data_IF_057044609356
#
_entry.id   IF_057044609356
#
_cell.length_a   1.000
_cell.length_b   1.000
_cell.length_c   1.000
_cell.angle_alpha   90.00
_cell.angle_beta   90.00
_cell.angle_gamma   90.00
#
_symmetry.space_group_name_H-M   'P 1'
#
loop_
_entity.id
_entity.type
_entity.pdbx_description
1 polymer ?
#
# COMPACT_ATOMS: atom_id res chain seq x y z
N UNK A 1 6.79 33.75 11.98
CA UNK A 1 5.59 33.91 11.93
C UNK A 1 4.31 33.11 10.96
N UNK A 2 4.08 32.01 11.77
CA UNK A 2 2.70 31.53 10.87
C UNK A 2 1.97 32.07 9.42
N UNK A 3 2.66 31.97 8.05
CA UNK A 3 1.67 32.27 6.77
C UNK A 3 0.44 31.74 7.35
N UNK A 4 -0.61 32.52 7.82
CA UNK A 4 -2.09 32.31 7.40
C UNK A 4 -1.90 31.46 6.23
N UNK A 5 -2.16 30.24 5.79
CA UNK A 5 -2.24 30.07 4.35
C UNK A 5 -3.86 29.33 4.17
N UNK A 6 -4.91 29.74 3.33
CA UNK A 6 -6.03 29.73 3.04
C UNK A 6 -6.16 27.70 2.70
N UNK A 7 -5.47 26.95 3.36
CA UNK A 7 -4.75 25.44 2.68
C UNK A 7 -6.23 25.03 3.59
N UNK A 8 -6.84 24.15 2.28
CA UNK A 8 -8.34 23.06 3.13
C UNK A 8 -7.54 21.87 2.78
N UNK A 9 -6.15 21.62 3.09
CA UNK A 9 -5.48 20.35 2.96
C UNK A 9 -4.26 20.39 4.01
N UNK A 10 -3.40 19.39 4.75
CA UNK A 10 -2.18 19.54 5.36
C UNK A 10 -1.22 19.91 4.68
N UNK A 11 -0.97 19.19 3.45
CA UNK A 11 0.09 19.57 2.95
C UNK A 11 0.15 20.77 2.40
N UNK A 12 -0.76 21.21 1.76
CA UNK A 12 -0.84 22.09 0.72
C UNK A 12 0.59 23.18 0.68
N UNK A 13 1.40 23.43 1.17
CA UNK A 13 2.18 24.31 1.46
C UNK A 13 3.34 23.12 1.05
N UNK A 14 3.49 21.51 1.22
CA UNK A 14 4.53 21.30 0.93
C UNK A 14 4.60 20.81 -0.69
N UNK A 15 5.97 21.24 -1.13
CA UNK A 15 6.68 20.96 -2.93
C UNK A 15 7.62 19.99 -2.52
N UNK A 16 7.19 18.62 -3.66
CA UNK A 16 7.63 17.33 -3.80
C UNK A 16 8.04 17.39 -5.29
N UNK A 17 9.90 17.19 -5.23
CA UNK A 17 9.82 16.58 -6.65
C UNK A 17 9.72 15.14 -6.27
N UNK A 18 9.03 14.09 -7.20
CA UNK A 18 9.23 12.67 -7.84
C UNK A 18 10.05 12.36 -8.97
N UNK A 19 11.32 11.71 -8.64
CA UNK A 19 12.06 11.20 -9.81
C UNK A 19 11.86 9.80 -9.63
N UNK A 20 12.01 8.92 -10.88
CA UNK A 20 12.22 7.08 -10.47
C UNK A 20 10.88 7.08 -11.31
N UNK A 21 10.84 5.63 -11.24
CA UNK A 21 9.46 4.68 -11.70
C UNK A 21 8.60 4.27 -10.70
N UNK A 22 8.15 3.27 -11.36
CA UNK A 22 7.28 2.25 -10.48
C UNK A 22 7.39 2.00 -9.21
N UNK A 23 8.26 2.15 -8.42
CA UNK A 23 8.89 1.70 -7.14
C UNK A 23 8.57 2.59 -6.13
N UNK A 24 8.81 4.16 -6.55
CA UNK A 24 8.25 5.43 -6.05
C UNK A 24 7.23 5.97 -5.96
N UNK A 25 6.37 5.66 -7.23
CA UNK A 25 5.07 6.20 -7.55
C UNK A 25 4.39 6.14 -6.41
N UNK A 26 3.98 5.10 -5.45
CA UNK A 26 2.70 5.03 -4.68
C UNK A 26 3.24 6.14 -3.42
N UNK A 27 4.05 6.21 -2.91
CA UNK A 27 4.76 7.71 -2.18
C UNK A 27 4.58 8.32 -2.27
N UNK A 28 4.70 8.76 -3.78
CA UNK A 28 4.35 10.57 -4.34
C UNK A 28 2.93 10.69 -3.97
N UNK A 29 2.22 9.50 -4.54
CA UNK A 29 0.61 9.48 -4.71
C UNK A 29 -0.39 9.45 -3.18
N UNK A 30 0.08 9.19 -2.61
CA UNK A 30 -0.20 9.16 -1.09
C UNK A 30 0.34 10.54 -0.81
N UNK A 31 1.12 10.96 -1.05
CA UNK A 31 1.62 12.69 -0.61
C UNK A 31 0.58 13.53 -1.52
N UNK A 32 0.45 13.48 -2.65
CA UNK A 32 -0.32 14.21 -3.51
C UNK A 32 -1.70 14.45 -3.15
N UNK A 33 -2.17 12.59 -3.02
CA UNK A 33 -3.87 12.68 -2.77
C UNK A 33 -3.86 13.42 -0.85
N UNK A 34 -2.85 13.75 0.06
CA UNK A 34 -2.93 14.14 1.33
C UNK A 34 -2.79 15.73 1.16
N UNK A 35 -2.39 16.31 0.00
CA UNK A 35 -2.52 18.01 -0.38
C UNK A 35 -1.43 18.43 -1.38
N UNK A 36 -0.40 17.73 -0.95
CA UNK A 36 0.89 18.13 -1.56
C UNK A 36 0.87 18.76 -3.03
N UNK A 37 1.77 19.40 -3.32
CA UNK A 37 2.29 19.83 -4.39
C UNK A 37 3.37 19.01 -5.23
N UNK A 38 3.10 17.70 -6.00
CA UNK A 38 3.84 16.57 -6.56
C UNK A 38 3.81 16.93 -7.71
N UNK A 39 5.07 17.19 -8.03
CA UNK A 39 5.50 17.32 -9.52
C UNK A 39 6.61 16.04 -9.86
N UNK A 40 5.99 15.18 -10.85
CA UNK A 40 6.99 14.24 -11.65
C UNK A 40 7.43 14.60 -12.47
N UNK A 41 9.14 14.48 -12.05
CA UNK A 41 9.84 14.70 -13.02
C UNK A 41 9.88 13.32 -13.95
N UNK A 42 9.86 13.85 -15.46
CA UNK A 42 9.56 12.22 -16.39
C UNK A 42 10.55 12.52 -17.28
N UNK A 43 11.28 11.60 -17.93
CA UNK A 43 12.11 11.80 -19.10
C UNK A 43 11.28 12.39 -20.50
N UNK A 44 11.92 12.83 -21.68
CA UNK A 44 10.91 13.23 -22.27
C UNK A 44 10.27 12.34 -23.21
N UNK A 45 10.32 11.29 -23.29
CA UNK A 45 9.42 10.25 -23.97
C UNK A 45 8.34 9.88 -22.98
N UNK A 46 8.38 10.11 -21.26
CA UNK A 46 8.18 9.89 -20.51
C UNK A 46 8.31 8.71 -19.21
N UNK A 47 7.69 8.86 -17.85
CA UNK A 47 7.84 7.63 -17.10
C UNK A 47 7.10 5.84 -17.84
N UNK A 48 7.87 5.05 -17.75
CA UNK A 48 7.66 3.42 -18.43
C UNK A 48 6.79 3.32 -18.15
N UNK A 49 5.95 3.30 -17.08
CA UNK A 49 4.73 3.17 -16.67
C UNK A 49 3.10 3.73 -17.80
N UNK A 50 3.74 4.24 -18.10
CA UNK A 50 2.83 5.05 -19.32
C UNK A 50 2.78 3.64 -20.07
N UNK A 51 3.44 3.26 -20.67
CA UNK A 51 2.73 2.00 -21.53
C UNK A 51 2.66 0.40 -21.06
N UNK A 52 2.03 1.19 -19.88
CA UNK A 52 1.69 -0.62 -19.02
C UNK A 52 -0.03 -0.61 -19.44
N UNK A 53 0.21 -1.95 -19.79
CA UNK A 53 -1.80 -2.11 -19.72
C UNK A 53 -2.32 -2.30 -18.01
N UNK A 54 -3.52 -2.53 -18.39
CA UNK A 54 -4.38 -2.17 -19.13
C UNK A 54 -4.52 -0.84 -19.62
N UNK A 55 -5.39 -0.49 -21.19
CA UNK A 55 -5.06 0.70 -22.06
C UNK A 55 -6.76 0.84 -21.68
N UNK A 56 -7.26 2.07 -21.58
CA UNK A 56 -8.34 2.85 -21.81
C UNK A 56 -8.55 2.67 -23.09
N UNK A 57 -10.01 1.77 -23.00
CA UNK A 57 -10.84 1.27 -24.69
C UNK A 57 -9.73 0.34 -25.31
N UNK A 58 -8.30 0.10 -24.85
CA UNK A 58 -7.85 -0.66 -25.44
C UNK A 58 -6.63 -0.23 -26.25
N UNK A 59 -6.42 1.01 -26.42
CA UNK A 59 -5.91 2.06 -27.15
C UNK A 59 -4.79 2.12 -26.64
N UNK A 60 -3.08 1.77 -26.83
CA UNK A 60 -1.73 2.07 -26.08
C UNK A 60 -1.32 3.40 -26.46
N UNK A 61 -1.43 4.41 -25.60
CA UNK A 61 -0.85 5.47 -25.83
C UNK A 61 -0.62 5.95 -24.24
N UNK A 62 0.47 6.86 -24.30
CA UNK A 62 1.12 7.61 -22.44
C UNK A 62 -0.18 7.85 -21.93
N UNK A 63 -1.17 8.40 -22.48
CA UNK A 63 -1.83 9.28 -21.63
C UNK A 63 -3.02 8.06 -21.55
N UNK A 64 -2.96 6.67 -21.85
CA UNK A 64 -4.59 6.13 -21.90
C UNK A 64 -4.47 4.85 -21.00
N UNK A 65 -2.94 4.60 -20.17
CA UNK A 65 -3.04 3.96 -19.26
C UNK A 65 -3.29 3.65 -17.97
N UNK A 66 -4.28 2.47 -18.11
CA UNK A 66 -5.16 3.21 -16.17
C UNK A 66 -4.02 2.41 -15.44
N UNK A 67 -3.11 1.82 -15.40
CA UNK A 67 -1.95 1.04 -14.31
C UNK A 67 -1.23 2.84 -13.91
N UNK A 68 -0.80 3.68 -15.11
CA UNK A 68 -0.38 4.99 -14.98
C UNK A 68 -1.67 5.86 -13.77
N UNK A 69 -2.40 5.84 -14.51
CA UNK A 69 -3.63 6.49 -13.74
C UNK A 69 -4.10 6.29 -12.41
N UNK A 70 -3.57 4.93 -11.85
CA UNK A 70 -3.71 4.59 -10.55
C UNK A 70 -2.60 5.28 -9.58
N UNK A 71 -1.73 5.36 -10.17
CA UNK A 71 -0.74 5.39 -9.30
C UNK A 71 0.00 7.19 -9.31
N UNK A 72 -0.92 8.07 -10.37
CA UNK A 72 -0.58 9.65 -10.48
C UNK A 72 -1.45 10.39 -10.41
N UNK A 73 -2.55 10.22 -9.82
CA UNK A 73 -3.93 11.23 -9.47
C UNK A 73 -2.85 12.74 -8.62
N UNK A 74 -3.69 13.65 -8.46
CA UNK A 74 -3.29 14.78 -8.04
C UNK A 74 -1.56 15.84 -8.67
N UNK A 75 -1.08 14.57 -8.78
CA UNK A 75 0.54 15.01 -9.68
C UNK A 75 0.63 16.07 -10.40
N UNK A 76 1.52 16.46 -10.46
CA UNK A 76 1.39 17.44 -11.87
C UNK A 76 2.86 16.97 -12.47
N UNK A 77 2.99 17.22 -13.89
CA UNK A 77 3.70 15.98 -14.94
C UNK A 77 4.80 17.25 -15.75
N UNK A 78 5.98 17.10 -15.44
CA UNK A 78 6.83 17.62 -16.01
C UNK A 78 7.90 16.45 -16.99
N UNK A 79 8.44 16.94 -18.39
CA UNK A 79 9.24 16.59 -18.87
C UNK A 79 10.58 17.04 -18.58
N UNK A 80 11.48 16.32 -18.23
CA UNK A 80 12.93 16.98 -18.43
C UNK A 80 14.44 15.63 -18.07
N UNK A 81 14.94 15.89 -19.39
CA UNK A 81 16.24 15.30 -19.94
C UNK A 81 16.99 15.85 -18.60
N UNK A 82 17.25 14.77 -17.43
CA UNK A 82 18.36 15.15 -16.28
C UNK A 82 19.68 14.31 -16.58
N UNK A 83 19.91 13.87 -17.40
CA UNK A 83 21.12 13.43 -18.08
C UNK A 83 21.58 14.76 -19.03
N UNK A 84 20.94 15.33 -19.58
CA UNK A 84 21.85 16.71 -20.03
C UNK A 84 22.52 17.59 -19.10
N UNK A 85 23.55 18.65 -19.29
CA UNK A 85 23.76 19.66 -18.43
C UNK A 85 23.27 21.01 -18.52
N UNK A 86 21.84 21.02 -19.38
CA UNK A 86 20.58 21.83 -19.25
C UNK A 86 19.49 21.47 -18.14
N UNK A 87 19.31 19.90 -18.53
CA UNK A 87 18.63 19.80 -17.74
C UNK A 87 18.52 19.59 -15.53
N UNK A 88 20.11 19.24 -15.91
CA UNK A 88 20.54 19.09 -14.40
C UNK A 88 20.24 20.38 -13.58
N UNK A 89 20.95 21.46 -14.50
CA UNK A 89 20.97 23.09 -14.39
C UNK A 89 19.29 23.22 -13.59
N UNK A 90 18.24 22.62 -14.09
CA UNK A 90 17.08 23.17 -14.32
C UNK A 90 16.36 22.37 -13.14
N UNK A 91 16.93 20.69 -13.34
CA UNK A 91 16.51 20.26 -11.83
C UNK A 91 16.98 20.70 -10.38
N UNK A 92 18.28 21.41 -10.82
CA UNK A 92 18.60 22.08 -9.22
C UNK A 92 17.81 23.28 -8.69
N UNK A 93 16.93 23.72 -9.97
CA UNK A 93 15.85 24.84 -9.67
C UNK A 93 15.27 24.81 -8.78
N UNK A 94 15.02 23.65 -9.82
CA UNK A 94 13.51 22.85 -9.22
C UNK A 94 13.62 22.76 -7.66
N UNK A 95 14.62 22.18 -7.20
CA UNK A 95 14.94 21.36 -5.84
C UNK A 95 15.67 22.52 -4.91
N UNK A 96 15.93 23.50 -5.41
CA UNK A 96 16.00 24.88 -4.51
C UNK A 96 14.27 25.31 -4.13
N UNK A 97 13.27 24.93 -5.13
CA UNK A 97 11.68 25.39 -4.40
C UNK A 97 11.27 24.42 -3.63
N UNK A 98 11.60 23.22 -3.55
CA UNK A 98 10.82 22.12 -3.38
C UNK A 98 11.18 21.70 -1.82
N UNK A 99 10.84 21.58 -0.89
CA UNK A 99 10.54 20.54 0.61
C UNK A 99 11.27 19.47 0.41
N UNK A 100 10.75 18.63 -0.70
CA UNK A 100 10.86 17.21 -0.60
C UNK A 100 11.23 16.61 -1.79
N UNK A 101 12.57 15.94 -1.87
CA UNK A 101 12.70 15.13 -2.89
C UNK A 101 12.48 13.19 -2.98
N UNK A 102 11.16 12.86 -3.42
CA UNK A 102 11.05 11.77 -3.72
C UNK A 102 11.95 10.86 -4.68
N UNK A 103 13.21 10.35 -4.43
CA UNK A 103 13.85 9.22 -5.56
C UNK A 103 13.93 7.57 -5.02
N UNK A 104 13.26 7.24 -6.67
CA UNK A 104 13.24 5.97 -6.45
C UNK A 104 13.83 4.95 -8.05
N UNK A 105 15.28 6.03 -8.68
CA UNK A 105 15.97 5.48 -9.03
C UNK A 105 16.73 4.65 -8.71
N UNK A 106 17.38 3.49 -9.88
CA UNK A 106 18.36 3.13 -9.43
C UNK A 106 19.45 3.64 -8.25
N UNK A 107 20.07 2.73 -7.41
CA UNK A 107 20.91 3.31 -5.98
C UNK A 107 22.17 3.90 -7.13
N UNK A 108 22.68 5.09 -6.25
CA UNK A 108 23.36 5.98 -7.06
C UNK A 108 23.45 6.77 -8.34
N UNK A 109 22.19 6.67 -8.62
CA UNK A 109 22.06 7.35 -10.40
C UNK A 109 22.05 8.48 -10.41
N UNK A 110 20.96 9.01 -9.45
CA UNK A 110 21.22 11.00 -9.03
C UNK A 110 22.43 11.61 -8.16
N UNK A 111 23.55 10.46 -7.78
CA UNK A 111 24.59 10.89 -7.46
C UNK A 111 25.78 11.27 -8.48
N UNK A 112 25.49 10.13 -9.09
CA UNK A 112 26.10 10.38 -10.26
C UNK A 112 26.07 11.11 -11.87
N UNK A 113 24.57 12.08 -11.19
CA UNK A 113 24.62 13.09 -12.36
C UNK A 113 24.93 14.66 -11.14
N UNK A 114 25.13 14.31 -10.11
CA UNK A 114 25.51 15.58 -9.55
C UNK A 114 23.99 16.04 -8.68
N UNK A 115 22.82 15.12 -9.27
CA UNK A 115 21.41 15.36 -8.62
C UNK A 115 21.34 14.42 -7.32
N UNK A 116 22.24 13.82 -6.03
CA UNK A 116 22.10 13.47 -5.19
C UNK A 116 21.77 14.49 -3.76
N UNK A 117 21.52 13.58 -2.88
CA UNK A 117 21.83 14.57 -1.35
C UNK A 117 22.43 15.35 -1.12
N UNK A 118 24.08 14.85 -1.35
CA UNK A 118 24.95 15.44 -0.96
C UNK A 118 25.70 17.51 -2.01
N UNK A 119 24.84 16.92 -3.21
CA UNK A 119 24.89 18.22 -4.35
C UNK A 119 23.45 18.86 -4.00
N UNK A 120 22.55 18.53 -3.98
CA UNK A 120 21.16 19.19 -3.38
C UNK A 120 21.03 19.73 -1.98
N UNK A 121 21.53 19.30 -1.13
CA UNK A 121 21.73 19.91 -0.05
C UNK A 121 22.45 20.69 0.23
N UNK A 122 23.27 21.10 -0.62
CA UNK A 122 24.12 22.36 -0.60
C UNK A 122 23.88 23.74 -1.35
N UNK A 123 22.54 23.94 -2.32
CA UNK A 123 21.43 24.53 -2.40
C UNK A 123 20.24 24.64 -1.71
N UNK A 124 20.07 23.72 -1.10
CA UNK A 124 18.89 23.28 0.00
C UNK A 124 18.92 22.47 0.86
N UNK A 125 19.70 23.64 2.01
CA UNK A 125 19.87 22.91 3.00
C UNK A 125 18.38 22.39 3.94
N UNK A 126 17.61 22.83 3.85
CA UNK A 126 15.95 22.10 4.38
C UNK A 126 15.51 21.08 3.40
N UNK A 127 16.35 20.77 2.76
CA UNK A 127 15.76 19.52 1.66
C UNK A 127 15.30 18.14 2.27
N UNK A 128 14.23 17.71 2.07
CA UNK A 128 14.02 16.16 2.87
C UNK A 128 14.53 15.39 1.63
N UNK A 129 15.27 14.67 1.78
CA UNK A 129 15.56 13.69 0.48
C UNK A 129 15.27 12.21 0.69
N UNK A 130 14.13 11.30 0.46
CA UNK A 130 13.76 10.13 0.66
C UNK A 130 14.22 9.56 -0.37
N UNK A 131 15.08 8.51 -0.28
CA UNK A 131 15.69 7.42 -1.47
C UNK A 131 14.83 6.49 -0.94
N UNK A 132 14.15 5.68 -1.89
CA UNK A 132 13.59 4.25 -2.02
C UNK A 132 13.98 3.73 -2.69
N UNK A 133 15.08 2.83 -2.26
CA UNK A 133 15.89 1.42 -2.73
C UNK A 133 15.39 -0.24 -2.51
N UNK A 134 15.87 -0.73 -3.56
CA UNK A 134 15.58 -2.41 -2.82
C UNK A 134 16.11 -2.60 -1.56
N UNK A 135 17.76 -2.69 -1.42
CA UNK A 135 18.41 -3.54 -0.59
C UNK A 135 19.07 -1.71 0.35
N UNK A 136 18.44 -0.84 0.04
CA UNK A 136 19.03 0.41 0.54
C UNK A 136 20.57 0.77 -0.12
N UNK A 137 20.73 2.31 -0.42
CA UNK A 137 21.66 2.77 -1.02
C UNK A 137 23.46 2.35 -0.96
N UNK A 138 23.62 2.64 0.64
CA UNK A 138 24.58 1.62 1.40
C UNK A 138 24.52 0.48 1.68
N UNK A 139 24.37 -0.15 1.36
CA UNK A 139 24.13 -1.95 1.52
C UNK A 139 25.21 -2.73 0.91
N UNK A 140 25.12 -4.21 1.54
CA UNK A 140 25.64 -4.98 0.82
C UNK A 140 25.77 -5.07 -0.61
N UNK A 141 23.94 -5.32 -1.08
CA UNK A 141 23.73 -5.71 -1.94
C UNK A 141 22.54 -4.52 -2.69
N UNK A 142 23.02 -2.91 -2.55
CA UNK A 142 22.76 -1.80 -2.78
C UNK A 142 22.71 -1.92 -4.33
N UNK A 143 23.81 -2.90 -5.18
CA UNK A 143 23.99 -2.78 -6.95
C UNK A 143 23.15 -3.96 -7.02
N UNK A 144 21.89 -4.26 -6.59
CA UNK A 144 21.62 -5.81 -6.90
C UNK A 144 20.62 -5.42 -7.39
N UNK A 145 19.72 -6.16 -8.62
CA UNK A 145 18.57 -6.05 -8.98
C UNK A 145 17.53 -6.32 -8.63
N UNK A 146 15.89 -6.01 -8.23
CA UNK A 146 15.11 -6.44 -7.38
C UNK A 146 13.94 -6.24 -8.25
N UNK A 147 12.82 -7.07 -8.26
CA UNK A 147 11.44 -6.71 -8.53
C UNK A 147 10.62 -7.09 -7.08
N UNK A 148 9.39 -6.30 -7.59
CA UNK A 148 8.51 -6.64 -6.49
C UNK A 148 8.38 -8.20 -5.81
N UNK A 149 8.31 -9.18 -6.65
CA UNK A 149 8.12 -10.57 -6.53
C UNK A 149 9.14 -11.26 -5.53
N UNK A 150 10.79 -10.62 -6.10
CA UNK A 150 11.84 -10.75 -5.40
C UNK A 150 12.34 -10.06 -3.83
N UNK A 151 11.54 -8.77 -3.58
CA UNK A 151 11.31 -8.65 -2.24
C UNK A 151 10.33 -8.76 -1.59
N UNK A 152 9.37 -9.63 -1.74
CA UNK A 152 8.18 -10.59 -1.24
C UNK A 152 9.23 -11.63 -0.67
N UNK A 153 9.85 -12.03 -1.46
CA UNK A 153 10.90 -13.69 -1.49
C UNK A 153 11.50 -13.17 -0.55
N UNK A 154 12.54 -12.51 -0.59
CA UNK A 154 13.69 -12.35 0.15
C UNK A 154 13.15 -11.05 1.73
N UNK A 155 12.31 -10.86 1.85
CA UNK A 155 11.91 -9.98 2.90
C UNK A 155 11.45 -10.96 3.96
N UNK A 156 10.62 -12.32 3.48
CA UNK A 156 9.63 -13.40 4.40
C UNK A 156 8.39 -13.42 4.10
N UNK A 157 7.68 -12.52 3.69
CA UNK A 157 6.10 -12.38 4.01
C UNK A 157 5.91 -13.92 3.11
N UNK A 158 6.59 -14.19 1.64
CA UNK A 158 6.09 -15.66 0.98
C UNK A 158 6.64 -16.71 1.43
N UNK A 159 7.45 -16.73 2.77
CA UNK A 159 7.46 -18.08 3.49
C UNK A 159 6.70 -18.35 4.32
N UNK A 160 5.98 -17.02 4.96
CA UNK A 160 4.77 -17.55 5.76
C UNK A 160 2.81 -17.54 4.69
N UNK A 161 3.83 -17.97 4.03
CA UNK A 161 2.33 -17.66 2.70
C UNK A 161 1.92 -19.23 2.11
N UNK A 162 0.77 -20.06 2.10
CA UNK A 162 0.73 -21.17 1.35
C UNK A 162 -0.20 -22.03 1.89
N UNK A 163 0.56 -23.39 1.49
CA UNK A 163 -0.56 -24.75 2.08
C UNK A 163 -0.22 -25.28 2.81
N UNK A 164 -0.96 -26.17 4.25
CA UNK A 164 -0.07 -27.06 4.47
C UNK A 164 0.63 -28.09 4.21
N UNK A 165 0.37 -28.44 2.87
CA UNK A 165 1.01 -29.66 2.02
C UNK A 165 2.78 -28.71 1.84
N UNK A 166 3.59 -28.96 2.70
CA UNK A 166 4.81 -28.03 2.39
C UNK A 166 5.64 -28.54 0.73
N UNK A 167 5.29 -29.91 0.52
CA UNK A 167 5.68 -29.84 -1.01
C UNK A 167 4.82 -29.27 -2.12
N UNK A 168 4.04 -28.45 -2.11
CA UNK A 168 3.57 -27.30 -3.02
C UNK A 168 4.54 -26.40 -2.46
N UNK A 169 5.08 -25.02 -3.80
CA UNK A 169 5.59 -24.31 -3.36
C UNK A 169 5.06 -23.03 -2.54
N UNK A 170 5.61 -22.02 -1.88
CA UNK A 170 5.31 -20.74 -1.19
C UNK A 170 4.55 -20.14 -2.09
N UNK A 171 3.15 -19.65 -1.28
CA UNK A 171 2.61 -18.63 -2.49
C UNK A 171 2.91 -16.92 -1.76
N UNK A 172 2.29 -16.34 -2.88
CA UNK A 172 2.60 -14.69 -2.30
C UNK A 172 1.03 -14.05 -2.82
N UNK A 173 0.52 -12.61 -2.30
CA UNK A 173 -0.26 -11.93 -2.58
C UNK A 173 -0.02 -11.31 -3.86
N UNK A 174 -1.47 -10.39 -4.37
CA UNK A 174 -0.54 -9.24 -5.65
C UNK A 174 0.48 -8.77 -6.23
N UNK A 175 0.47 -8.24 -7.05
CA UNK A 175 1.65 -7.44 -7.46
C UNK A 175 1.77 -6.58 -6.86
N UNK A 176 3.40 -5.43 -6.85
CA UNK A 176 3.15 -4.70 -6.24
C UNK A 176 3.02 -4.71 -4.60
N UNK A 177 2.98 -4.95 -3.98
CA UNK A 177 2.69 -5.07 -2.51
C UNK A 177 4.17 -4.94 -1.91
N UNK A 178 5.17 -5.56 -2.07
CA UNK A 178 6.45 -4.86 -1.90
C UNK A 178 6.10 -3.32 -1.82
N UNK A 179 6.51 -2.76 -3.22
CA UNK A 179 6.52 -1.60 -3.41
C UNK A 179 5.71 -0.71 -2.46
N UNK A 180 4.21 -1.13 -2.67
CA UNK A 180 3.42 -0.36 -1.43
C UNK A 180 3.73 -0.25 -0.31
N UNK A 181 4.19 -1.13 0.51
CA UNK A 181 4.84 -1.81 1.70
C UNK A 181 5.65 -0.22 1.81
N UNK A 182 6.79 -0.44 0.97
CA UNK A 182 8.06 0.56 1.16
C UNK A 182 7.90 1.60 1.21
N UNK A 183 6.88 2.41 -0.25
CA UNK A 183 6.57 4.13 -0.09
C UNK A 183 5.35 4.27 1.01
N UNK A 184 4.80 3.35 2.07
CA UNK A 184 4.39 3.63 3.32
C UNK A 184 5.36 3.92 4.51
N UNK A 185 6.65 3.14 4.33
CA UNK A 185 7.31 3.74 4.98
C UNK A 185 8.19 5.10 4.47
N UNK A 186 8.58 4.78 3.23
CA UNK A 186 8.71 6.17 2.89
C UNK A 186 8.08 7.64 2.72
N UNK A 187 6.35 7.47 2.66
CA UNK A 187 5.49 9.03 3.07
C UNK A 187 5.67 8.85 4.71
N UNK A 188 5.63 8.16 5.77
CA UNK A 188 5.91 8.09 7.19
C UNK A 188 7.31 8.42 7.32
N UNK A 189 8.26 8.25 6.90
CA UNK A 189 9.51 9.04 6.80
C UNK A 189 9.50 10.25 6.67
N UNK A 190 8.69 10.74 5.58
CA UNK A 190 9.10 12.16 4.97
C UNK A 190 8.30 12.91 5.77
N UNK A 191 6.86 12.92 5.95
CA UNK A 191 5.98 13.29 7.36
C UNK A 191 6.75 13.57 8.74
N UNK A 192 7.53 12.29 9.22
CA UNK A 192 8.15 12.28 10.11
C UNK A 192 9.46 13.74 9.89
N UNK A 193 10.11 13.75 8.39
CA UNK A 193 11.07 14.25 8.69
C UNK A 193 10.70 16.06 8.50
N UNK A 194 9.48 15.91 8.00
CA UNK A 194 8.74 17.24 8.10
C UNK A 194 8.56 17.85 9.26
N UNK A 195 8.11 17.22 10.22
CA UNK A 195 7.65 17.39 11.63
C UNK A 195 8.78 17.84 11.73
N UNK A 196 10.42 16.73 12.13
CA UNK A 196 11.42 17.40 12.43
C UNK A 196 12.09 18.60 12.23
N UNK A 197 11.59 19.03 10.39
CA UNK A 197 11.97 20.33 10.27
C UNK A 197 11.01 21.37 10.61
N UNK A 198 10.18 21.42 11.24
CA UNK A 198 9.40 22.58 12.16
C UNK A 198 9.90 23.25 13.13
N UNK A 199 10.57 22.05 13.93
CA UNK A 199 11.03 22.07 15.29
C UNK A 199 12.31 22.83 14.89
N UNK A 200 13.34 22.25 14.02
CA UNK A 200 15.00 22.79 13.35
C UNK A 200 14.83 23.33 12.58
N UNK A 201 14.47 23.65 12.05
CA UNK A 201 14.45 24.11 10.36
C UNK A 201 15.59 23.22 9.24
N UNK A 202 16.22 21.95 9.69
CA UNK A 202 16.67 21.71 8.98
C UNK A 202 16.29 20.38 8.96
N UNK A 203 16.64 20.03 7.25
CA UNK A 203 16.13 18.36 6.02
C UNK A 203 17.20 17.71 6.75
N UNK A 204 16.73 16.34 5.72
CA UNK A 204 17.68 15.21 6.21
C UNK A 204 17.69 14.23 5.05
N UNK A 205 18.27 13.19 5.01
CA UNK A 205 18.36 12.32 3.94
C UNK A 205 17.82 11.14 4.80
N UNK A 206 17.02 10.51 3.87
CA UNK A 206 15.81 9.12 4.39
C UNK A 206 15.97 7.86 3.59
N UNK A 207 17.54 6.86 3.94
CA UNK A 207 17.32 5.62 3.14
C UNK A 207 16.04 4.47 3.40
N UNK A 208 15.57 4.44 2.54
CA UNK A 208 14.32 3.75 2.93
C UNK A 208 14.56 2.25 1.86
N UNK A 209 14.52 1.27 2.61
CA UNK A 209 15.01 -0.03 2.39
C UNK A 209 13.85 -1.22 2.09
N UNK A 210 13.77 -1.60 0.72
CA UNK A 210 12.20 -2.08 0.78
C UNK A 210 12.38 -3.30 1.20
N UNK A 211 13.55 -4.09 1.00
CA UNK A 211 13.31 -6.07 1.88
C UNK A 211 13.57 -5.40 3.40
N UNK A 212 13.80 -5.16 3.99
CA UNK A 212 13.68 -4.22 4.91
C UNK A 212 12.14 -3.95 5.83
N UNK A 213 11.67 -3.17 4.82
CA UNK A 213 10.33 -2.80 5.45
C UNK A 213 9.15 -4.29 5.34
N UNK A 214 9.29 -5.31 4.25
CA UNK A 214 8.82 -6.58 3.72
C UNK A 214 9.20 -6.97 5.35
N UNK A 215 10.35 -6.99 5.66
CA UNK A 215 10.91 -7.72 7.00
C UNK A 215 10.47 -8.19 8.33
N UNK A 216 10.31 -6.31 8.48
CA UNK A 216 9.40 -5.63 9.76
C UNK A 216 7.90 -5.65 9.98
N UNK A 217 6.90 -6.51 8.51
CA UNK A 217 6.01 -6.28 8.37
C UNK A 217 5.66 -7.69 8.58
N UNK A 218 6.54 -8.82 9.10
CA UNK A 218 6.19 -10.35 8.91
C UNK A 218 5.28 -11.15 10.23
N UNK A 219 4.82 -9.64 10.67
CA UNK A 219 4.03 -9.67 12.56
C UNK A 219 5.19 -10.37 13.17
N UNK A 220 5.20 -10.99 14.29
CA UNK A 220 5.76 -11.78 15.31
C UNK A 220 6.71 -12.90 14.81
N UNK A 221 6.90 -13.12 13.36
CA UNK A 221 7.86 -14.00 12.52
C UNK A 221 9.31 -13.72 13.00
N UNK A 222 9.56 -12.38 13.20
CA UNK A 222 10.67 -12.56 13.01
C UNK A 222 11.11 -12.48 14.80
N UNK A 223 10.17 -12.29 15.48
CA UNK A 223 10.75 -11.93 17.06
C UNK A 223 10.69 -13.65 17.57
N UNK A 224 9.80 -14.09 17.21
CA UNK A 224 9.60 -15.57 17.31
C UNK A 224 11.30 -16.42 17.19
N UNK A 225 11.74 -15.87 15.54
CA UNK A 225 13.27 -16.52 15.43
C UNK A 225 14.07 -16.25 16.19
N UNK A 226 14.25 -14.77 16.52
CA UNK A 226 15.30 -13.70 17.36
C UNK A 226 15.28 -14.54 18.46
N UNK A 227 14.23 -14.70 19.56
CA UNK A 227 14.21 -14.77 20.96
C UNK A 227 13.72 -16.28 21.45
N UNK A 228 12.58 -16.43 20.77
CA UNK A 228 12.20 -17.96 21.20
C UNK A 228 12.99 -19.23 20.31
N UNK A 229 13.95 -18.52 19.23
CA UNK A 229 14.98 -19.64 18.64
C UNK A 229 13.57 -20.71 17.36
N UNK A 230 12.86 -20.02 17.19
CA UNK A 230 11.62 -21.02 16.23
C UNK A 230 10.93 -20.42 15.05
N UNK A 231 11.16 -21.14 14.35
CA UNK A 231 10.71 -20.62 12.71
C UNK A 231 9.18 -20.63 12.54
N UNK A 232 8.02 -19.99 12.19
CA UNK A 232 6.98 -19.60 11.73
C UNK A 232 6.81 -21.20 10.30
N UNK A 233 5.93 -21.35 10.44
CA UNK A 233 5.49 -22.21 8.91
C UNK A 233 4.10 -21.62 8.59
N UNK A 234 3.77 -21.77 7.37
CA UNK A 234 2.92 -21.69 5.81
C UNK A 234 1.84 -22.58 6.86
N UNK A 235 0.51 -22.16 6.25
CA UNK A 235 -0.88 -23.11 6.58
C UNK A 235 -1.65 -22.52 5.31
N UNK A 236 -2.80 -22.94 5.07
CA UNK A 236 -3.74 -22.90 4.19
C UNK A 236 -4.75 -21.94 5.32
N UNK A 237 -4.64 -20.88 5.07
CA UNK A 237 -6.12 -20.23 5.25
C UNK A 237 -5.94 -20.26 6.98
N UNK A 238 -4.69 -19.44 7.34
CA UNK A 238 -4.50 -19.53 8.78
C UNK A 238 -3.01 -18.34 9.18
N UNK A 239 -3.22 -17.72 10.11
CA UNK A 239 -1.90 -17.39 10.46
C UNK A 239 -0.51 -18.48 10.51
N UNK A 240 0.38 -17.62 10.04
CA UNK A 240 1.68 -18.70 10.29
C UNK A 240 2.40 -18.87 11.56
N UNK A 241 2.93 -19.95 11.73
CA UNK A 241 3.30 -20.09 13.32
C UNK A 241 4.12 -21.12 13.36
N UNK A 242 4.69 -21.56 14.83
CA UNK A 242 5.93 -22.39 14.70
C UNK A 242 5.04 -23.92 14.81
N UNK A 243 3.93 -23.71 15.78
CA UNK A 243 3.24 -24.69 15.90
C UNK A 243 1.48 -24.89 14.95
N UNK A 244 1.43 -25.81 14.01
CA UNK A 244 -0.16 -25.70 13.36
C UNK A 244 -1.13 -25.73 14.00
N UNK A 245 -1.84 -24.84 14.06
CA UNK A 245 -3.39 -24.24 14.60
C UNK A 245 -4.46 -24.68 13.90
N UNK A 246 -5.83 -24.44 14.87
CA UNK A 246 -7.28 -25.20 14.35
C UNK A 246 -7.43 -24.34 12.72
N UNK A 247 -8.38 -24.97 11.92
CA UNK A 247 -8.67 -24.38 10.58
C UNK A 247 -9.57 -23.48 11.04
N UNK A 248 -9.70 -22.29 10.20
CA UNK A 248 -10.18 -20.77 10.70
C UNK A 248 -10.99 -20.05 9.41
N UNK A 249 -10.86 -21.12 8.19
CA UNK A 249 -11.97 -20.83 7.18
C UNK A 249 -12.42 -21.91 6.44
N UNK A 250 -13.67 -21.22 6.19
CA UNK A 250 -14.77 -22.27 6.32
C UNK A 250 -15.40 -21.85 4.73
N UNK A 251 -15.64 -23.12 3.55
CA UNK A 251 -16.54 -23.71 2.57
C UNK A 251 -17.87 -22.79 2.96
N UNK A 252 -18.63 -22.41 2.16
CA UNK A 252 -20.05 -21.61 2.27
C UNK A 252 -20.73 -22.70 0.87
N UNK A 253 -22.10 -22.57 0.87
CA UNK A 253 -22.79 -23.37 0.68
C UNK A 253 -22.90 -22.49 -1.37
N UNK A 254 -22.53 -21.67 -1.36
CA UNK A 254 -22.73 -20.37 -2.54
C UNK A 254 -21.16 -20.93 -3.13
N UNK A 255 -20.13 -21.53 -2.81
CA UNK A 255 -18.69 -21.82 -3.26
C UNK A 255 -17.84 -20.38 -2.39
N UNK A 256 -18.21 -19.51 -1.48
CA UNK A 256 -17.25 -18.82 -1.27
C UNK A 256 -17.06 -19.15 0.37
N UNK A 257 -15.86 -18.54 0.69
CA UNK A 257 -15.20 -18.68 1.91
C UNK A 257 -15.67 -17.41 3.06
N UNK A 258 -15.72 -17.66 4.33
CA UNK A 258 -15.23 -17.36 5.67
C UNK A 258 -14.33 -17.65 5.93
N UNK A 259 -13.74 -16.48 6.79
CA UNK A 259 -12.54 -16.23 8.14
C UNK A 259 -13.33 -16.39 9.11
N UNK A 260 -13.73 -17.49 10.07
CA UNK A 260 -14.03 -17.52 11.55
C UNK A 260 -12.78 -17.28 12.16
N UNK A 261 -12.55 -16.82 13.36
CA UNK A 261 -11.88 -16.67 13.85
C UNK A 261 -11.57 -17.33 15.35
N UNK A 262 -11.83 -17.15 16.36
CA UNK A 262 -12.08 -18.51 17.44
C UNK A 262 -13.84 -18.39 17.64
N UNK A 263 -14.34 -19.53 17.50
CA UNK A 263 -15.65 -18.93 17.35
C UNK A 263 -16.76 -18.91 18.40
N UNK A 264 -16.04 -18.74 19.69
CA UNK A 264 -16.79 -17.64 20.89
C UNK A 264 -15.45 -17.29 21.87
N UNK A 265 -15.57 -16.24 22.04
CA UNK A 265 -14.27 -15.95 22.76
C UNK A 265 -14.89 -15.54 24.38
N UNK A 266 -15.72 -15.68 24.46
CA UNK A 266 -17.03 -15.47 25.72
C UNK A 266 -17.81 -16.71 26.44
N UNK A 267 -18.08 -16.83 27.96
CA UNK A 267 -19.86 -17.66 27.47
C UNK A 267 -20.90 -17.26 26.87
N UNK A 268 -20.99 -15.94 26.83
CA UNK A 268 -22.35 -15.41 26.20
C UNK A 268 -22.14 -15.81 24.49
N UNK A 269 -21.50 -15.42 23.52
CA UNK A 269 -20.67 -15.78 22.64
C UNK A 269 -21.00 -17.45 22.38
N UNK A 270 -20.45 -18.15 23.23
CA UNK A 270 -20.77 -19.72 23.29
C UNK A 270 -22.15 -20.41 23.03
N UNK A 271 -22.85 -19.82 23.73
CA UNK A 271 -24.39 -20.02 24.17
C UNK A 271 -24.84 -19.67 23.24
N UNK A 272 -24.71 -18.12 22.12
CA UNK A 272 -24.96 -18.27 21.07
C UNK A 272 -25.08 -18.75 19.70
N UNK A 273 -23.50 -19.54 19.60
CA UNK A 273 -22.97 -20.17 19.02
C UNK A 273 -23.58 -21.67 19.13
N UNK A 274 -24.47 -22.34 20.12
CA UNK A 274 -25.16 -23.65 20.35
C UNK A 274 -25.89 -23.22 20.10
N UNK A 275 -26.85 -21.89 20.15
CA UNK A 275 -28.51 -22.00 20.19
C UNK A 275 -28.75 -21.71 18.55
N UNK A 276 -27.79 -21.03 17.85
CA UNK A 276 -27.26 -21.15 16.51
C UNK A 276 -27.62 -22.39 15.75
N UNK A 277 -26.27 -23.34 16.13
CA UNK A 277 -26.22 -24.75 15.40
C UNK A 277 -27.69 -25.47 15.69
N UNK A 278 -28.10 -25.01 16.67
CA UNK A 278 -29.73 -25.81 17.30
C UNK A 278 -30.88 -25.75 16.22
N UNK A 279 -30.77 -24.33 16.05
CA UNK A 279 -31.51 -23.62 14.89
C UNK A 279 -31.56 -23.99 13.49
N UNK A 280 -30.74 -24.66 13.22
CA UNK A 280 -30.28 -25.72 12.12
C UNK A 280 -29.96 -26.83 12.51
N UNK A 281 -30.76 -27.60 13.44
CA UNK A 281 -30.75 -28.86 13.68
C UNK A 281 -28.93 -29.81 13.81
N UNK A 282 -28.00 -29.04 14.04
CA UNK A 282 -26.83 -29.28 14.39
C UNK A 282 -26.14 -29.48 15.77
N UNK A 283 -27.30 -29.27 16.97
CA UNK A 283 -27.02 -29.39 18.30
C UNK A 283 -26.46 -30.88 18.52
N UNK A 284 -26.69 -32.05 18.29
CA UNK A 284 -26.19 -33.03 18.51
C UNK A 284 -26.12 -32.99 20.10
N UNK A 285 -24.77 -33.96 20.24
CA UNK A 285 -24.00 -34.27 21.95
C UNK A 285 -23.69 -33.37 22.18
N UNK A 286 -23.01 -31.86 20.86
CA UNK A 286 -22.41 -30.74 21.63
C UNK A 286 -23.52 -30.42 22.44
N UNK A 287 -24.61 -30.25 23.06
CA UNK A 287 -24.85 -29.65 24.26
C UNK A 287 -24.35 -29.87 25.56
N UNK A 288 -23.66 -31.21 25.72
CA UNK A 288 -21.96 -31.66 26.46
C UNK A 288 -20.97 -30.39 27.50
N UNK A 289 -21.46 -29.42 26.25
CA UNK A 289 -19.96 -28.55 26.20
C UNK A 289 -20.76 -27.59 26.85
N UNK A 290 -21.00 -27.20 28.35
CA UNK A 290 -21.74 -26.24 28.88
C UNK A 290 -20.96 -24.67 29.04
N UNK A 291 -19.57 -24.30 28.84
CA UNK A 291 -18.18 -23.82 28.41
C UNK A 291 -17.46 -23.75 27.32
N UNK A 292 -17.28 -22.33 26.80
CA UNK A 292 -16.12 -22.42 25.40
C UNK A 292 -14.88 -23.20 26.30
N UNK A 293 -13.98 -23.69 25.58
CA UNK A 293 -12.68 -23.72 25.86
C UNK A 293 -11.42 -22.77 26.26
N UNK A 294 -10.98 -22.57 27.30
CA UNK A 294 -10.42 -21.34 27.46
C UNK A 294 -9.29 -21.30 26.38
N UNK A 295 -9.04 -20.14 25.51
CA UNK A 295 -7.92 -19.68 24.82
C UNK A 295 -6.45 -19.79 25.18
N UNK A 296 -6.54 -20.20 26.85
CA UNK A 296 -4.79 -20.94 27.58
C UNK A 296 -4.80 -22.25 26.98
N UNK A 297 -5.93 -22.89 27.28
CA UNK A 297 -5.97 -24.40 27.13
C UNK A 297 -5.90 -24.80 25.72
N UNK A 298 -6.37 -23.91 24.80
CA UNK A 298 -6.39 -23.86 23.39
C UNK A 298 -4.68 -23.89 22.81
N UNK A 299 -4.11 -22.69 23.18
CA UNK A 299 -2.78 -22.35 23.05
C UNK A 299 -1.90 -23.32 23.88
N UNK A 300 -1.76 -23.78 24.96
CA UNK A 300 -1.20 -25.28 25.77
C UNK A 300 -0.94 -26.75 24.86
N UNK A 301 -2.39 -26.54 23.62
CA UNK A 301 -2.61 -27.63 23.68
C UNK A 301 -3.33 -28.92 24.71
N UNK A 302 -4.24 -28.52 25.36
CA UNK A 302 -4.91 -29.57 25.63
C UNK A 302 -6.04 -30.22 25.09
N UNK A 303 -6.08 -31.58 25.35
CA UNK A 303 -6.64 -32.47 24.71
C UNK A 303 -7.61 -32.56 24.81
N UNK A 304 -8.68 -32.02 25.73
CA UNK A 304 -9.68 -32.01 25.88
C UNK A 304 -10.31 -30.18 25.01
N UNK A 305 -9.80 -29.65 25.06
CA UNK A 305 -10.33 -28.20 24.51
C UNK A 305 -9.68 -28.28 23.23
N UNK A 306 -8.62 -29.11 23.04
CA UNK A 306 -8.64 -29.32 21.13
C UNK A 306 -9.63 -29.81 20.52
N UNK A 307 -10.23 -31.29 21.57
CA UNK A 307 -11.12 -32.07 21.05
C UNK A 307 -12.77 -31.09 20.91
N UNK A 308 -12.79 -30.48 21.87
CA UNK A 308 -14.45 -29.73 22.24
C UNK A 308 -14.39 -28.77 21.04
N UNK A 309 -13.37 -28.20 20.51
CA UNK A 309 -12.96 -27.11 19.44
C UNK A 309 -13.17 -27.81 18.05
N UNK A 310 -12.43 -28.91 18.06
CA UNK A 310 -12.59 -29.72 16.26
C UNK A 310 -14.09 -30.30 16.75
N UNK A 311 -15.07 -30.93 17.33
CA UNK A 311 -16.17 -31.42 17.24
C UNK A 311 -17.24 -30.38 16.99
N UNK A 312 -17.20 -28.77 17.68
CA UNK A 312 -17.73 -27.76 17.45
C UNK A 312 -17.69 -26.83 16.03
N UNK A 313 -16.80 -27.15 15.65
CA UNK A 313 -15.69 -26.77 14.15
C UNK A 313 -16.26 -27.26 13.08
N UNK A 314 -16.74 -28.67 12.76
CA UNK A 314 -17.37 -29.70 12.33
C UNK A 314 -18.74 -28.47 12.09
N UNK A 315 -19.44 -29.30 13.68
CA UNK A 315 -20.83 -28.84 12.72
C UNK A 315 -20.96 -27.11 12.53
N UNK A 316 -19.86 -26.20 12.88
CA UNK A 316 -19.62 -24.83 12.34
C UNK A 316 -19.60 -24.79 10.47
N UNK A 317 -18.71 -25.92 10.21
CA UNK A 317 -18.24 -26.13 8.99
C UNK A 317 -19.40 -26.60 8.13
N UNK A 318 -20.71 -27.68 8.54
CA UNK A 318 -21.59 -27.71 8.09
C UNK A 318 -23.02 -26.66 8.20
N UNK A 319 -22.95 -25.87 8.90
CA UNK A 319 -23.64 -24.92 8.88
C UNK A 319 -23.34 -23.81 7.94
N UNK A 320 -22.34 -23.34 7.46
CA UNK A 320 -20.91 -22.77 6.53
C UNK A 320 -21.77 -23.53 5.05
N UNK A 321 -21.57 -24.37 5.13
CA UNK A 321 -22.21 -25.52 3.68
C UNK A 321 -23.33 -25.13 3.48
N UNK A 322 -24.57 -25.55 4.27
CA UNK A 322 -25.47 -25.08 4.40
C UNK A 322 -26.12 -23.33 3.87
N UNK A 323 -25.42 -22.62 3.71
CA UNK A 323 -25.51 -21.13 3.59
C UNK A 323 -24.82 -20.45 2.48
N UNK A 324 -25.11 -19.47 2.45
CA UNK A 324 -24.04 -18.30 1.72
C UNK A 324 -22.87 -18.00 2.87
N UNK A 325 -22.07 -17.85 2.40
CA UNK A 325 -20.98 -16.82 3.41
C UNK A 325 -21.62 -15.07 3.81
N UNK A 326 -22.21 -14.64 2.46
CA UNK A 326 -22.69 -13.44 3.50
C UNK A 326 -23.40 -13.13 4.47
N UNK A 327 -25.00 -14.12 3.96
CA UNK A 327 -25.72 -14.37 5.27
C UNK A 327 -24.82 -15.10 6.75
N UNK A 328 -23.43 -16.19 6.61
CA UNK A 328 -22.92 -16.37 8.01
C UNK A 328 -22.70 -15.11 8.50
N UNK A 329 -21.36 -14.51 7.98
CA UNK A 329 -20.90 -13.31 7.74
C UNK A 329 -21.89 -12.08 8.57
N UNK A 330 -22.53 -12.01 7.63
CA UNK A 330 -24.01 -10.93 9.01
C UNK A 330 -24.80 -11.77 10.03
N UNK A 331 -24.82 -12.88 10.30
CA UNK A 331 -25.58 -13.49 11.33
C UNK A 331 -24.62 -13.52 12.27
N UNK A 332 -23.42 -14.12 11.55
CA UNK A 332 -22.37 -14.24 12.99
C UNK A 332 -21.93 -12.51 13.64
N UNK A 333 -21.98 -11.15 12.77
CA UNK A 333 -21.68 -10.37 13.30
C UNK A 333 -22.91 -9.53 14.03
N UNK A 334 -24.11 -9.82 13.60
CA UNK A 334 -25.23 -9.88 14.75
C UNK A 334 -25.38 -10.18 16.17
N UNK A 335 -24.70 -11.70 16.20
CA UNK A 335 -24.42 -12.44 17.42
C UNK A 335 -23.33 -12.29 18.16
N UNK A 336 -22.59 -11.10 17.20
CA UNK A 336 -21.23 -10.65 17.76
C UNK A 336 -19.99 -11.66 17.83
N UNK A 337 -19.96 -12.09 17.04
CA UNK A 337 -18.78 -13.09 16.12
C UNK A 337 -18.12 -12.46 15.42
N UNK A 338 -16.51 -12.29 15.31
CA UNK A 338 -15.56 -11.74 14.54
C UNK A 338 -15.33 -12.64 13.16
N UNK A 339 -16.31 -13.44 12.68
CA UNK A 339 -16.19 -13.94 11.09
C UNK A 339 -16.14 -12.24 9.85
N UNK A 340 -15.60 -12.99 8.95
CA UNK A 340 -15.23 -11.95 8.16
C UNK A 340 -15.59 -12.96 6.71
N UNK A 341 -16.16 -12.58 5.87
CA UNK A 341 -16.49 -13.00 4.44
C UNK A 341 -15.10 -12.51 3.81
N UNK A 342 -15.00 -13.37 2.75
CA UNK A 342 -13.51 -13.46 1.58
C UNK A 342 -14.47 -13.36 0.31
N UNK A 343 -13.90 -11.81 0.30
CA UNK A 343 -14.29 -11.24 -1.04
C UNK A 343 -12.97 -11.07 -1.63
N UNK A 344 -13.58 -11.02 -3.12
CA UNK A 344 -11.86 -10.38 -4.09
C UNK A 344 -11.91 -8.96 -4.03
N UNK A 345 -10.90 -8.17 -4.28
CA UNK A 345 -10.44 -6.71 -4.28
C UNK A 345 -11.80 -6.13 -4.89
N UNK A 346 -11.94 -6.26 -6.39
CA UNK A 346 -13.26 -5.79 -6.99
C UNK A 346 -14.64 -5.75 -6.35
N UNK A 347 -14.62 -6.75 -5.99
CA UNK A 347 -16.24 -7.28 -4.93
C UNK A 347 -16.29 -6.48 -4.34
N UNK A 348 -15.12 -5.84 -3.37
CA UNK A 348 -14.82 -5.67 -2.07
C UNK A 348 -15.74 -3.80 -2.06
N UNK A 349 -15.51 -3.42 -3.59
CA UNK A 349 -15.74 -2.00 -3.57
C UNK A 349 -17.72 -1.90 -4.04
N UNK A 350 -18.23 -3.23 -4.16
CA UNK A 350 -19.87 -2.79 -4.10
C UNK A 350 -20.13 -3.47 -2.81
N UNK A 351 -19.83 -3.75 -1.80
CA UNK A 351 -20.03 -3.70 -0.16
C UNK A 351 -20.63 -2.15 -0.33
N UNK A 352 -21.72 -2.56 0.90
CA UNK A 352 -22.26 -1.10 1.45
C UNK A 352 -21.52 -0.33 2.62
N UNK A 353 -20.28 -1.42 3.19
CA UNK A 353 -19.88 -0.59 3.77
C UNK A 353 -18.63 0.23 3.20
N UNK A 354 -17.90 -0.38 2.03
CA UNK A 354 -17.11 0.45 1.49
C UNK A 354 -17.68 1.54 0.48
N UNK A 355 -18.88 1.43 -0.11
CA UNK A 355 -20.01 2.97 -0.60
C UNK A 355 -19.74 4.03 0.18
N UNK A 356 -20.51 3.24 1.73
CA UNK A 356 -20.76 4.53 2.67
C UNK A 356 -19.58 4.99 3.16
N UNK A 357 -18.61 4.19 2.78
CA UNK A 357 -16.99 4.64 3.34
C UNK A 357 -16.35 6.01 2.57
N UNK A 358 -17.12 6.31 1.44
CA UNK A 358 -16.92 6.75 0.24
C UNK A 358 -15.59 6.62 -0.52
N UNK A 359 -15.50 4.87 -0.96
CA UNK A 359 -14.19 4.22 -1.24
C UNK A 359 -14.33 4.64 -2.76
N UNK A 360 -15.40 4.71 -3.37
CA UNK A 360 -15.65 4.91 -4.50
C UNK A 360 -15.66 6.30 -4.83
N UNK A 361 -14.80 6.86 -5.55
CA UNK A 361 -14.18 8.11 -6.18
C UNK A 361 -14.31 9.12 -7.50
N UNK A 362 -15.31 9.78 -7.97
CA UNK A 362 -15.32 9.83 -9.54
C UNK A 362 -14.97 11.23 -9.60
N UNK A 363 -14.01 10.92 -10.82
CA UNK A 363 -13.01 12.20 -10.78
C UNK A 363 -13.26 12.08 -12.95
N UNK A 364 -13.49 13.60 -12.72
CA UNK A 364 -13.76 13.75 -14.27
C UNK A 364 -12.31 13.69 -15.27
N UNK A 365 -12.33 13.81 -16.49
CA UNK A 365 -11.44 13.42 -17.43
C UNK A 365 -11.50 14.62 -18.74
N UNK A 366 -11.22 15.82 -18.51
CA UNK A 366 -12.18 16.32 -19.37
C UNK A 366 -11.44 16.41 -20.77
N UNK A 367 -9.96 16.16 -21.02
CA UNK A 367 -10.03 15.08 -22.39
C UNK A 367 -10.99 14.32 -23.20
N UNK A 368 -11.72 13.45 -22.43
CA UNK A 368 -12.29 12.54 -23.30
C UNK A 368 -13.55 12.47 -22.60
N UNK A 369 -13.70 13.49 -22.05
CA UNK A 369 -15.38 14.06 -21.95
C UNK A 369 -16.23 12.89 -21.17
N UNK A 370 -15.57 12.56 -20.24
CA UNK A 370 -15.65 10.87 -19.45
C UNK A 370 -15.52 11.38 -18.09
N UNK A 371 -15.86 10.47 -17.10
CA UNK A 371 -15.60 10.44 -15.52
C UNK A 371 -15.79 9.00 -15.25
N UNK A 372 -14.90 8.81 -13.98
CA UNK A 372 -14.13 7.64 -13.74
C UNK A 372 -14.04 7.19 -12.36
N UNK A 373 -14.37 6.36 -11.57
CA UNK A 373 -14.37 5.92 -10.36
C UNK A 373 -12.72 5.42 -9.82
N UNK A 374 -11.89 6.12 -9.13
CA UNK A 374 -11.18 5.72 -8.50
C UNK A 374 -11.32 5.33 -7.13
N UNK A 375 -10.50 4.49 -6.66
CA UNK A 375 -10.51 4.02 -5.07
C UNK A 375 -10.06 4.93 -4.13
N UNK A 376 -10.86 5.51 -3.36
CA UNK A 376 -10.60 6.46 -2.06
C UNK A 376 -9.58 6.10 -1.20
N UNK A 377 -9.61 7.06 -0.24
CA UNK A 377 -8.21 6.87 1.00
C UNK A 377 -9.03 5.79 2.29
N UNK A 378 -8.05 5.22 2.74
CA UNK A 378 -9.09 4.39 3.99
C UNK A 378 -9.14 5.39 5.28
N UNK A 379 -8.71 6.41 5.22
CA UNK A 379 -8.60 7.63 6.46
C UNK A 379 -9.56 8.62 6.00
N UNK A 380 -10.57 9.00 6.99
CA UNK A 380 -11.26 10.31 6.82
C UNK A 380 -11.03 11.55 8.15
N UNK A 381 -10.25 12.54 7.13
CA UNK A 381 -9.52 13.55 7.74
C UNK A 381 -10.77 14.89 8.03
N UNK A 382 -11.07 14.74 8.90
CA UNK A 382 -12.51 16.10 9.30
C UNK A 382 -12.05 17.13 9.08
N UNK A 383 -10.82 17.78 9.55
CA UNK A 383 -10.40 18.97 9.53
C UNK A 383 -9.73 19.80 8.23
N UNK A 384 -9.10 18.33 7.34
CA UNK A 384 -8.48 18.54 6.38
C UNK A 384 -8.63 17.45 5.21
N UNK A 385 -10.22 17.68 5.08
CA UNK A 385 -10.38 16.49 3.82
C UNK A 385 -9.43 16.10 2.97
N UNK A 386 -9.05 14.62 2.91
CA UNK A 386 -8.64 13.77 1.43
C UNK A 386 -9.27 13.87 0.27
N UNK A 387 -8.62 13.81 -0.92
CA UNK A 387 -9.62 13.91 -2.09
C UNK A 387 -8.61 13.71 -3.18
N UNK A 388 -8.97 13.32 -4.37
CA UNK A 388 -8.68 13.15 -5.72
C UNK A 388 -8.92 14.78 -6.61
N UNK A 389 -8.23 15.73 -6.35
CA UNK A 389 -8.36 16.69 -7.17
C UNK A 389 -8.28 17.24 -8.24
N UNK A 390 -7.04 16.23 -8.64
CA UNK A 390 -7.27 16.48 -10.38
C UNK A 390 -6.85 15.14 -10.76
N UNK A 391 -7.01 14.44 -11.75
CA UNK A 391 -6.84 13.19 -12.61
C UNK A 391 -5.29 13.14 -13.11
N UNK A 392 -5.03 12.30 -13.20
CA UNK A 392 -3.65 11.76 -13.76
C UNK A 392 -2.89 12.93 -14.64
N UNK A 393 -1.69 13.52 -14.69
CA UNK A 393 -1.58 14.60 -15.54
C UNK A 393 -0.96 13.52 -17.03
N UNK A 394 -0.98 14.23 -18.48
CA UNK A 394 -1.07 14.18 -19.20
C UNK A 394 0.45 14.45 -19.43
N UNK A 395 1.52 13.98 -19.96
CA UNK A 395 2.95 13.69 -20.31
C UNK A 395 3.55 15.25 -20.11
N UNK A 396 4.02 16.05 -19.63
CA UNK A 396 4.79 17.06 -19.81
C UNK A 396 3.36 18.53 -19.91
N UNK A 397 2.44 17.82 -19.30
CA UNK A 397 1.29 18.62 -18.93
C UNK A 397 1.49 19.94 -18.08
N UNK A 398 2.54 19.75 -17.11
CA UNK A 398 2.30 20.87 -16.38
C UNK A 398 3.90 21.87 -16.97
N UNK A 399 4.42 21.69 -17.36
CA UNK A 399 5.89 22.08 -18.42
C UNK A 399 6.13 23.76 -18.35
N UNK A 400 4.77 24.59 -18.79
CA UNK A 400 4.86 25.42 -18.74
C UNK A 400 4.50 26.37 -17.63
N UNK A 401 3.65 25.95 -16.82
CA UNK A 401 3.54 26.53 -15.29
C UNK A 401 4.74 26.18 -14.22
N UNK A 402 5.29 24.59 -14.37
CA UNK A 402 5.86 24.70 -13.20
C UNK A 402 7.38 24.57 -13.53
N UNK A 403 7.72 24.80 -15.01
CA UNK A 403 9.15 25.47 -15.38
C UNK A 403 9.25 27.40 -15.18
N UNK A 404 7.73 27.61 -15.47
CA UNK A 404 7.91 29.41 -15.33
C UNK A 404 7.48 30.04 -13.79
N UNK A 405 7.92 29.60 -13.19
CA UNK A 405 7.55 29.20 -11.28
C UNK A 405 9.35 29.42 -10.74
N UNK A 406 9.76 28.76 -11.53
CA UNK A 406 11.55 29.11 -11.59
C UNK A 406 12.36 29.74 -12.70
N UNK A 407 11.24 30.87 -13.19
CA UNK A 407 12.03 31.82 -14.23
C UNK A 407 12.18 31.70 -15.56
N UNK A 408 11.77 30.43 -16.42
CA UNK A 408 11.84 29.76 -17.12
C UNK A 408 11.10 30.30 -18.32
N UNK A 409 10.96 31.33 -18.85
CA UNK A 409 10.04 32.00 -20.22
C UNK A 409 9.59 30.69 -20.94
N UNK A 410 8.84 31.49 -22.09
CA UNK A 410 8.33 30.50 -23.08
C UNK A 410 9.40 30.74 -24.24
N UNK A 411 10.14 31.59 -24.73
CA UNK A 411 11.10 31.32 -25.08
C UNK A 411 12.43 30.50 -24.87
N UNK A 412 12.98 30.06 -23.73
CA UNK A 412 13.66 29.40 -23.24
C UNK A 412 13.13 27.98 -23.65
N UNK A 413 11.76 28.10 -22.84
CA UNK A 413 11.44 26.50 -23.04
C UNK A 413 11.17 26.26 -24.48
N UNK A 414 11.19 26.73 -25.60
CA UNK A 414 10.91 26.73 -26.78
C UNK A 414 12.15 26.28 -27.04
N UNK A 415 13.46 26.87 -26.81
CA UNK A 415 14.73 26.85 -26.89
C UNK A 415 14.99 25.01 -26.58
N UNK A 416 14.43 24.82 -25.40
CA UNK A 416 14.73 23.53 -24.61
C UNK A 416 13.70 22.01 -25.26
N UNK A 417 12.47 22.69 -25.85
CA UNK A 417 12.22 21.56 -26.66
C UNK A 417 12.68 21.54 -27.41
N UNK A 418 12.94 22.69 -28.72
CA UNK A 418 13.78 22.10 -29.72
C UNK A 418 15.44 21.23 -29.40
N UNK A 419 15.93 21.46 -28.28
CA UNK A 419 17.14 20.29 -28.19
C UNK A 419 16.85 18.99 -27.82
N UNK A 420 15.68 19.00 -27.26
CA UNK A 420 15.09 17.41 -26.93
C UNK A 420 15.43 17.50 -25.35
N UNK A 421 15.17 18.34 -24.38
CA UNK A 421 15.48 18.37 -23.09
C UNK A 421 14.04 18.58 -22.28
N UNK A 422 13.04 18.63 -22.69
CA UNK A 422 12.26 18.59 -22.31
C UNK A 422 10.70 18.39 -23.49
#
# INVERSE_FOLDING_TARGET
>A
MASTGTGTSVLDDVRILEVGGVLGGWCGKLLADMGANVTKVEPPEGDETRGYPPFYKDEPDKNRSLYFWHYNTNKQSVTLDIESDVGRDVFLRLAVEADVIVDSCEPKYLDSLGLGYDDVSQVSPSIIFAAISPFGQDAPYSDYAATDLTALAFGGPVWSSGYDDHSIPPVRGGGNQAYHTVCHFAAIGVLTALVHRQFTGEGQFIDVNMHAAQNVTTEGAVYHWLVAGDTVQRQTGRHSSPTPTADVQMLCGDGRYVNIGFPARTEEQWFHLLAWLDEHGLMGDLSKYITPPSRAAIINRDADAIRQMAEVMSAVSELCQANTAYDIFVRAQDLGFQWGIVYSPEETLEDRHFKERGMQVAVEHPELSEEFVYVGAPYEFKATPWGIRRRPPMLGEDNEAVFGEIGIGADELGVMREAGVV
#
